data_IF_193169337767
#
_entry.id   IF_193169337767
#
_cell.length_a   1.000
_cell.length_b   1.000
_cell.length_c   1.000
_cell.angle_alpha   90.00
_cell.angle_beta   90.00
_cell.angle_gamma   90.00
#
_symmetry.space_group_name_H-M   'P 1'
#
loop_
_entity.id
_entity.type
_entity.pdbx_description
1 polymer ?
#
# COMPACT_ATOMS: atom_id res chain seq x y z
N UNK A 1 -8.67 9.51 7.20
CA UNK A 1 -8.36 8.62 7.83
C UNK A 1 -6.57 7.82 8.17
N UNK A 2 -6.96 7.51 9.49
CA UNK A 2 -5.03 7.18 9.36
C UNK A 2 -4.92 5.14 8.82
N UNK A 3 -3.84 5.42 7.26
CA UNK A 3 -3.59 4.02 7.22
C UNK A 3 -2.05 3.46 7.79
N UNK A 4 -1.58 2.11 8.12
CA UNK A 4 -0.64 1.98 8.75
C UNK A 4 -0.28 0.28 8.68
N UNK A 5 0.84 0.18 8.34
CA UNK A 5 0.98 -1.48 8.53
C UNK A 5 2.47 -1.51 9.16
N UNK A 6 2.93 -2.52 9.68
CA UNK A 6 3.93 -3.25 10.31
C UNK A 6 4.93 -3.58 9.23
N UNK A 7 6.22 -3.97 9.70
CA UNK A 7 7.07 -5.07 8.90
C UNK A 7 6.67 -6.70 9.05
N UNK A 8 5.88 -6.86 9.62
CA UNK A 8 5.58 -7.88 9.59
C UNK A 8 3.93 -8.20 8.86
N UNK A 9 3.42 -7.08 8.49
CA UNK A 9 2.61 -7.08 7.30
C UNK A 9 0.93 -6.78 8.23
N UNK A 10 0.98 -6.00 9.32
CA UNK A 10 -0.01 -6.09 9.98
C UNK A 10 -0.54 -4.32 8.97
N UNK A 11 -2.04 -4.29 8.71
CA UNK A 11 -2.25 -3.13 8.52
C UNK A 11 -3.65 -3.09 9.07
N UNK A 12 -3.20 -1.38 9.42
CA UNK A 12 -4.78 -0.88 10.18
C UNK A 12 -4.86 0.58 9.74
N UNK A 13 -6.43 0.70 9.74
CA UNK A 13 -7.40 1.55 9.44
C UNK A 13 -7.68 2.49 10.58
N UNK A 14 -7.40 3.76 11.19
CA UNK A 14 -7.98 4.32 11.95
C UNK A 14 -8.52 5.57 12.01
N UNK A 15 -9.81 5.97 12.55
CA UNK A 15 -10.11 7.27 12.12
C UNK A 15 -9.16 8.36 12.75
N UNK A 16 -9.15 9.33 12.29
CA UNK A 16 -7.56 10.37 12.10
C UNK A 16 -7.59 11.04 13.68
N UNK A 17 -8.77 11.52 13.68
CA UNK A 17 -9.18 12.60 14.52
C UNK A 17 -8.84 11.74 15.97
N UNK A 18 -9.54 10.39 16.33
CA UNK A 18 -9.51 10.11 17.61
C UNK A 18 -8.48 8.96 17.42
N UNK A 19 -7.89 8.01 16.78
CA UNK A 19 -7.41 6.67 16.76
C UNK A 19 -7.91 5.86 16.42
N UNK A 20 -9.44 5.74 16.80
CA UNK A 20 -10.44 4.65 16.65
C UNK A 20 -9.72 3.59 15.63
N UNK A 21 -9.93 2.71 16.03
CA UNK A 21 -9.86 1.29 15.13
C UNK A 21 -10.56 0.96 14.29
N UNK A 22 -10.56 1.50 12.94
CA UNK A 22 -11.97 1.28 12.43
C UNK A 22 -11.83 -0.15 11.38
N UNK A 23 -10.38 -1.03 11.51
CA UNK A 23 -10.21 -2.41 10.88
C UNK A 23 -8.76 -3.01 11.17
N UNK A 24 -8.23 -4.11 10.96
CA UNK A 24 -6.70 -4.44 11.43
C UNK A 24 -6.84 -5.95 10.30
N UNK A 25 -6.21 -5.59 10.04
CA UNK A 25 -6.15 -7.82 8.84
C UNK A 25 -4.43 -7.55 8.69
N UNK A 26 -4.37 -8.67 8.04
CA UNK A 26 -2.63 -9.33 8.01
C UNK A 26 -2.44 -9.45 6.52
N UNK A 27 -1.87 -8.51 5.66
CA UNK A 27 -0.96 -9.19 4.27
C UNK A 27 0.11 -9.86 4.72
N UNK A 28 0.52 -10.54 3.54
CA UNK A 28 1.49 -11.75 3.25
C UNK A 28 2.79 -10.78 2.97
N UNK A 29 4.53 -11.18 3.88
CA UNK A 29 5.30 -10.83 2.93
C UNK A 29 6.12 -9.67 4.11
N UNK A 30 7.41 -9.31 3.72
CA UNK A 30 8.00 -8.55 4.99
C UNK A 30 7.49 -6.87 4.11
N UNK A 31 7.43 -5.96 4.99
CA UNK A 31 6.91 -4.41 4.58
C UNK A 31 7.96 -4.21 5.09
N UNK A 32 9.05 -3.05 4.23
CA UNK A 32 9.44 -1.42 4.17
C UNK A 32 8.46 -0.16 4.18
N UNK A 33 7.91 -0.32 2.65
CA UNK A 33 7.13 0.97 2.26
C UNK A 33 6.54 1.59 3.03
N UNK A 34 6.05 2.42 3.07
CA UNK A 34 4.49 3.33 3.70
C UNK A 34 3.60 2.81 2.80
N UNK A 35 2.50 3.41 3.38
CA UNK A 35 1.49 2.88 2.37
C UNK A 35 1.19 4.77 1.85
N UNK A 36 0.32 3.74 0.73
CA UNK A 36 0.37 5.84 -0.12
C UNK A 36 -1.13 5.56 -0.44
N UNK A 37 -1.84 6.54 -0.38
CA UNK A 37 -3.46 6.94 -1.10
C UNK A 37 -3.35 7.54 -2.03
N UNK A 38 -3.97 7.16 -3.48
CA UNK A 38 -4.19 7.87 -4.54
C UNK A 38 -5.87 7.31 -4.73
N UNK A 39 -6.65 8.23 -5.78
CA UNK A 39 -7.64 7.73 -6.27
C UNK A 39 -8.71 6.90 -5.91
N UNK A 40 -9.13 7.40 -4.23
CA UNK A 40 -9.67 6.75 -3.09
C UNK A 40 -9.35 5.59 -2.81
N UNK A 41 -7.79 4.89 -3.04
CA UNK A 41 -7.22 3.53 -2.79
C UNK A 41 -6.25 3.76 -1.88
N UNK A 42 -5.80 3.06 -1.30
CA UNK A 42 -4.52 2.74 -0.39
C UNK A 42 -3.45 1.54 -1.19
N UNK A 43 -2.35 1.51 -0.99
CA UNK A 43 -1.43 0.93 -2.05
C UNK A 43 -0.50 0.22 -0.81
N UNK A 44 -0.57 -0.91 -0.59
CA UNK A 44 0.48 -1.44 0.36
C UNK A 44 1.58 -2.38 -0.51
N UNK A 45 2.70 -2.14 -0.36
CA UNK A 45 3.71 -2.56 -1.26
C UNK A 45 4.96 -3.41 -0.17
N UNK A 46 5.03 -4.92 -0.22
CA UNK A 46 5.68 -5.71 0.52
C UNK A 46 7.12 -5.59 -0.26
N UNK A 47 8.17 -6.04 0.37
CA UNK A 47 9.08 -6.29 0.03
C UNK A 47 9.39 -7.72 -1.02
N UNK A 48 8.22 -7.87 -1.65
CA UNK A 48 8.44 -9.23 -2.80
C UNK A 48 7.83 -8.33 -3.86
N UNK A 49 8.02 -7.43 -3.98
CA UNK A 49 6.88 -6.66 -4.99
C UNK A 49 6.01 -6.89 -5.56
N UNK A 50 4.77 -7.58 -4.28
CA UNK A 50 3.70 -7.48 -4.48
C UNK A 50 2.93 -6.33 -3.70
N UNK A 51 2.26 -5.54 -4.65
CA UNK A 51 1.27 -4.76 -3.82
C UNK A 51 -0.23 -5.30 -4.19
N UNK A 52 -0.77 -5.06 -2.63
CA UNK A 52 -2.22 -4.98 -2.10
C UNK A 52 -2.87 -3.76 -2.25
N UNK A 53 -3.99 -3.65 -3.69
CA UNK A 53 -4.64 -2.40 -3.43
C UNK A 53 -5.76 -2.63 -2.46
N UNK A 54 -6.55 -1.53 -1.66
CA UNK A 54 -7.58 -1.65 -0.75
C UNK A 54 -8.21 -0.54 -0.80
N UNK A 55 -9.54 -0.44 -1.37
CA UNK A 55 -10.50 0.66 -1.20
C UNK A 55 -10.89 1.44 0.17
N UNK A 56 -10.46 2.84 -0.36
CA UNK A 56 -10.68 3.33 0.94
C UNK A 56 -12.07 3.59 1.61
N UNK A 57 -12.16 3.84 3.01
CA UNK A 57 -13.44 3.59 4.41
C UNK A 57 -12.96 2.84 5.51
N UNK A 58 -14.00 2.44 6.11
CA UNK A 58 -14.30 1.98 7.12
C UNK A 58 -14.27 0.64 7.26
N UNK A 59 -14.07 0.33 6.13
CA UNK A 59 -14.63 -1.71 5.57
C UNK A 59 -13.50 -1.86 5.06
N UNK A 60 -12.56 -3.02 5.36
CA UNK A 60 -11.57 -3.65 4.48
C UNK A 60 -12.15 -4.43 3.45
N UNK A 61 -11.76 -3.65 2.45
CA UNK A 61 -11.85 -4.38 0.80
C UNK A 61 -11.00 -4.00 -0.08
N UNK A 62 -10.18 -5.60 -0.39
CA UNK A 62 -9.28 -5.17 -1.74
C UNK A 62 -9.77 -5.14 -2.98
N UNK A 63 -9.48 -4.33 -3.67
CA UNK A 63 -9.64 -4.07 -5.50
C UNK A 63 -9.08 -4.87 -6.21
N UNK A 64 -7.58 -4.95 -5.70
CA UNK A 64 -6.47 -5.73 -6.32
C UNK A 64 -5.41 -6.46 -5.73
N UNK A 65 -4.33 -7.22 -6.54
CA UNK A 65 -3.32 -7.54 -6.59
C UNK A 65 -2.53 -7.49 -7.78
N UNK A 66 -1.42 -6.63 -7.35
CA UNK A 66 -0.29 -6.57 -8.67
C UNK A 66 1.16 -7.20 -7.65
N UNK A 67 1.95 -7.61 -8.81
CA UNK A 67 3.05 -8.51 -9.45
C UNK A 67 3.82 -8.08 -9.62
N UNK A 68 4.99 -7.26 -9.07
CA UNK A 68 6.31 -7.07 -9.70
C UNK A 68 7.69 -8.13 -10.14
N UNK A 69 7.07 -8.96 -9.54
CA UNK A 69 8.42 -10.19 -8.88
C UNK A 69 9.70 -9.51 -8.82
N UNK A 70 10.54 -8.77 -8.53
CA UNK A 70 11.32 -8.09 -7.83
C UNK A 70 11.32 -7.36 -6.57
N UNK A 71 12.86 -7.20 -5.73
CA UNK A 71 12.38 -6.57 -4.64
C UNK A 71 11.99 -4.78 -4.39
N UNK A 72 11.77 -4.47 -3.43
CA UNK A 72 10.83 -3.39 -3.28
C UNK A 72 11.16 -2.99 -1.72
N UNK A 73 11.67 -1.64 -1.58
CA UNK A 73 12.16 -1.02 -0.28
C UNK A 73 11.55 -0.05 0.00
N UNK A 74 11.03 0.88 -1.47
CA UNK A 74 10.54 2.08 -1.35
C UNK A 74 9.00 2.54 -1.35
N UNK A 75 8.93 3.26 -0.88
CA UNK A 75 7.45 3.74 -0.40
C UNK A 75 7.06 4.24 -2.47
N UNK A 76 5.92 3.94 -2.39
CA UNK A 76 5.51 4.05 -3.93
C UNK A 76 5.41 5.88 -3.82
N UNK A 77 5.64 6.21 -5.40
CA UNK A 77 5.35 7.79 -5.33
C UNK A 77 4.29 8.21 -6.36
N UNK A 78 3.64 9.24 -6.16
CA UNK A 78 2.15 9.69 -6.59
C UNK A 78 1.93 10.55 -7.24
N UNK A 79 2.56 11.21 -8.78
CA UNK A 79 2.49 12.29 -9.99
C UNK A 79 1.60 12.16 -10.96
N UNK A 80 1.30 13.06 -11.27
CA UNK A 80 0.30 13.25 -11.79
C UNK A 80 -0.64 12.35 -12.91
N UNK A 81 -1.26 11.59 -11.89
CA UNK A 81 -1.79 10.83 -12.54
C UNK A 81 -1.21 9.55 -12.61
N UNK A 82 0.21 9.14 -12.17
CA UNK A 82 1.06 8.08 -11.94
C UNK A 82 1.71 7.49 -10.85
N UNK A 83 1.40 6.27 -10.82
CA UNK A 83 1.96 5.79 -9.88
C UNK A 83 3.64 5.25 -10.07
N UNK A 84 4.60 5.49 -9.18
CA UNK A 84 6.23 5.48 -9.40
C UNK A 84 6.25 4.32 -8.38
N UNK A 85 6.69 3.11 -8.93
CA UNK A 85 7.67 2.09 -8.17
C UNK A 85 9.33 1.94 -8.43
N UNK A 86 9.99 2.62 -7.41
CA UNK A 86 10.99 1.55 -7.29
C UNK A 86 11.63 0.16 -6.91
N UNK A 87 11.92 -0.49 -7.34
CA UNK A 87 12.43 -2.14 -7.36
C UNK A 87 13.50 -2.02 -7.04
N UNK A 88 14.40 -3.22 -7.08
CA UNK A 88 16.00 -3.06 -7.04
C UNK A 88 16.48 -2.36 -8.19
N UNK A 89 16.49 -3.27 -9.19
CA UNK A 89 16.48 -2.63 -11.11
C UNK A 89 16.19 -1.80 -11.71
N UNK A 90 14.95 -1.44 -11.72
CA UNK A 90 13.81 -0.66 -12.74
C UNK A 90 13.22 0.24 -11.60
N UNK A 91 12.78 1.59 -12.61
CA UNK A 91 11.32 2.45 -11.77
C UNK A 91 10.11 1.92 -12.72
N UNK A 92 9.32 1.96 -12.33
CA UNK A 92 8.38 1.50 -13.03
C UNK A 92 6.97 2.79 -12.82
N UNK A 93 6.72 3.09 -14.18
CA UNK A 93 5.45 4.60 -14.33
C UNK A 93 4.39 3.58 -15.06
N UNK A 94 3.01 3.47 -13.64
CA UNK A 94 1.71 3.20 -14.22
C UNK A 94 0.92 4.26 -13.75
N UNK A 95 0.44 4.80 -15.13
CA UNK A 95 -1.02 5.19 -15.30
C UNK A 95 -1.17 5.16 -16.59
N UNK A 96 -3.14 5.94 -16.52
CA UNK A 96 -3.10 6.34 -18.53
C UNK A 96 -2.73 7.05 -19.27
#
# INVERSE_FOLDING_TARGET
RLYSITEAGTINCRQGATGELLWRERLRGPFSASPVWADGKVYFLSEKGTTTVVEEGPQFKVVATNELGEKCCASPAISQGNVFIRTEKALYCIGQ
#
